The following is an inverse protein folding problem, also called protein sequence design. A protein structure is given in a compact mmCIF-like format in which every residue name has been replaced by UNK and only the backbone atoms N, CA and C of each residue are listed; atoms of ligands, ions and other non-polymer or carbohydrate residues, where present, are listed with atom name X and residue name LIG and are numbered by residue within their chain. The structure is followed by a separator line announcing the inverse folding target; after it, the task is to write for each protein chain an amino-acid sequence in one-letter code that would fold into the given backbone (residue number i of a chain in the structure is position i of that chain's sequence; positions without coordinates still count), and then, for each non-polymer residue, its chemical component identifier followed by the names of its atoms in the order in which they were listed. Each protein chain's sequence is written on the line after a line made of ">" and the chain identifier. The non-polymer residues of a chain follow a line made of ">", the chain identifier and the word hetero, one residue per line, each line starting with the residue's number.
data_IF_045742903086
#
_entry.id   IF_045742903086
#
_cell.length_a   1.000
_cell.length_b   1.000
_cell.length_c   1.000
_cell.angle_alpha   90.00
_cell.angle_beta   90.00
_cell.angle_gamma   90.00
#
_symmetry.space_group_name_H-M   'P 1'
#
loop_
_entity.id
_entity.type
_entity.pdbx_description
1 polymer ?
#
# COMPACT_ATOMS: atom_id res chain seq x y z
N UNK A 1 13.18 -18.56 5.92
CA UNK A 1 13.21 -17.36 5.78
C UNK A 1 12.85 -16.64 6.89
N UNK A 2 14.12 -16.50 8.11
CA UNK A 2 13.44 -15.71 9.32
C UNK A 2 13.69 -14.23 9.14
N UNK A 3 14.02 -13.91 8.56
CA UNK A 3 14.18 -12.31 7.61
C UNK A 3 12.91 -11.70 6.83
N UNK A 4 12.10 -12.38 6.16
CA UNK A 4 11.03 -12.54 5.12
C UNK A 4 9.57 -11.56 5.93
N UNK A 5 9.14 -10.81 5.76
CA UNK A 5 7.86 -9.76 5.67
C UNK A 5 6.56 -10.06 5.54
N UNK A 6 5.80 -10.47 6.06
CA UNK A 6 4.45 -10.43 4.76
C UNK A 6 3.69 -9.47 5.55
N UNK A 7 2.50 -8.56 4.40
CA UNK A 7 2.02 -8.06 4.44
C UNK A 7 0.17 -8.48 4.30
N UNK A 8 -0.95 -8.00 4.81
CA UNK A 8 -2.26 -8.75 4.66
C UNK A 8 -3.15 -7.51 5.09
N UNK A 9 -4.02 -6.88 4.38
CA UNK A 9 -4.74 -5.95 3.72
C UNK A 9 -6.20 -5.97 4.18
N UNK A 10 -6.70 -7.05 4.60
CA UNK A 10 -8.55 -7.39 5.03
C UNK A 10 -8.50 -7.48 6.16
N UNK A 11 -9.35 -7.56 6.71
CA UNK A 11 -9.85 -8.18 8.36
C UNK A 11 -10.83 -8.95 8.04
N UNK A 12 -11.77 -8.89 7.44
CA UNK A 12 -12.38 -10.04 6.76
C UNK A 12 -11.29 -11.69 6.69
N UNK A 13 -10.04 -11.54 6.11
CA UNK A 13 -9.26 -12.70 6.13
C UNK A 13 -9.18 -13.01 7.10
N UNK A 14 -8.61 -11.97 8.04
CA UNK A 14 -7.95 -13.10 9.57
C UNK A 14 -9.05 -13.52 10.35
N UNK A 15 -10.58 -12.60 10.06
CA UNK A 15 -11.93 -13.23 10.85
C UNK A 15 -12.16 -14.49 10.30
N UNK A 16 -12.16 -15.01 9.09
CA UNK A 16 -12.34 -16.13 8.42
C UNK A 16 -11.23 -17.53 9.10
N UNK A 17 -10.17 -16.94 9.20
CA UNK A 17 -8.83 -17.77 9.78
C UNK A 17 -9.31 -17.72 11.17
N UNK A 18 -9.61 -16.81 11.92
CA UNK A 18 -9.87 -16.78 13.42
C UNK A 18 -10.65 -18.16 13.81
N UNK A 19 -12.22 -17.74 12.99
CA UNK A 19 -12.64 -18.92 13.19
C UNK A 19 -12.83 -20.35 12.68
N UNK A 20 -12.10 -20.35 11.58
CA UNK A 20 -11.97 -22.02 10.58
C UNK A 20 -10.72 -22.34 10.96
N UNK A 21 -9.84 -21.78 11.35
CA UNK A 21 -8.46 -21.99 11.60
C UNK A 21 -7.57 -21.85 12.61
N UNK A 22 -8.37 -21.62 13.87
CA UNK A 22 -7.92 -21.20 15.46
C UNK A 22 -5.95 -21.38 15.45
N UNK A 23 -5.80 -22.71 15.27
CA UNK A 23 -4.15 -22.64 15.36
C UNK A 23 -3.27 -21.84 13.88
N UNK A 24 -3.77 -21.84 13.11
CA UNK A 24 -3.31 -20.69 12.13
C UNK A 24 -3.34 -19.94 12.28
N UNK A 25 -4.66 -19.31 13.15
CA UNK A 25 -4.14 -17.85 13.62
C UNK A 25 -3.48 -17.61 14.82
N UNK A 26 -3.23 -18.23 15.77
CA UNK A 26 -2.16 -18.03 16.93
C UNK A 26 -0.94 -18.23 16.64
N UNK A 27 -0.60 -18.82 15.14
CA UNK A 27 0.41 -18.64 14.40
C UNK A 27 0.46 -17.49 13.92
N UNK A 28 -0.49 -17.00 13.54
CA UNK A 28 -0.05 -15.14 12.48
C UNK A 28 -0.14 -14.22 13.89
N UNK A 29 -0.57 -14.49 14.93
CA UNK A 29 -0.30 -13.67 15.86
C UNK A 29 0.37 -13.41 16.22
N UNK A 30 1.46 -14.92 16.43
CA UNK A 30 3.09 -14.82 16.82
C UNK A 30 4.06 -14.18 16.15
N UNK A 31 3.41 -14.66 14.25
CA UNK A 31 4.62 -13.84 13.66
C UNK A 31 4.06 -12.42 13.30
N UNK A 32 2.69 -11.61 14.00
CA UNK A 32 2.58 -10.17 14.11
C UNK A 32 3.54 -9.87 14.93
N UNK A 33 3.55 -10.50 16.43
CA UNK A 33 4.06 -10.07 17.44
C UNK A 33 5.85 -10.63 17.02
N UNK A 34 6.14 -11.22 16.26
CA UNK A 34 7.85 -11.49 15.74
C UNK A 34 8.02 -9.75 14.91
N UNK A 35 7.30 -9.38 14.59
CA UNK A 35 7.35 -7.81 13.40
C UNK A 35 7.56 -8.81 12.13
N UNK A 36 7.26 -9.89 11.82
CA UNK A 36 7.27 -10.27 10.50
C UNK A 36 6.11 -10.66 9.68
N UNK A 37 5.15 -10.62 10.23
CA UNK A 37 3.60 -10.11 9.53
C UNK A 37 3.34 -8.56 9.86
N UNK A 38 3.33 -7.69 8.55
CA UNK A 38 2.31 -6.48 8.77
C UNK A 38 0.68 -7.07 8.53
N UNK A 39 0.51 -6.14 9.81
CA UNK A 39 -1.15 -6.16 9.59
C UNK A 39 -1.63 -5.13 8.40
N UNK A 40 -1.88 -4.60 7.73
CA UNK A 40 -2.08 -3.21 6.67
C UNK A 40 -3.47 -3.60 7.49
N UNK A 41 -4.20 -4.12 7.55
CA UNK A 41 -5.90 -4.59 7.39
C UNK A 41 -6.65 -2.72 7.90
N UNK A 42 -6.86 -1.81 7.33
CA UNK A 42 -7.72 -0.67 8.23
C UNK A 42 -8.73 -0.60 7.59
N UNK A 43 -9.08 -1.33 6.57
CA UNK A 43 -10.79 -1.60 5.94
C UNK A 43 -11.07 -3.24 6.50
N UNK A 44 -12.24 -3.53 6.47
CA UNK A 44 -12.38 -4.72 6.66
C UNK A 44 -12.76 -5.82 5.45
N UNK A 45 -12.71 -4.95 4.06
CA UNK A 45 -12.28 -5.47 2.86
C UNK A 45 -11.67 -4.45 1.99
N UNK A 46 -11.01 -4.76 1.25
CA UNK A 46 -10.28 -3.95 -0.04
C UNK A 46 -12.07 -3.84 -1.05
N UNK A 47 -12.84 -2.94 -0.87
CA UNK A 47 -13.93 -2.73 -1.85
C UNK A 47 -13.94 -1.50 -2.48
N UNK A 48 -15.41 -1.81 -3.58
CA UNK A 48 -14.96 -0.21 -4.47
C UNK A 48 -15.36 0.71 -3.87
N UNK A 49 -14.55 1.64 -4.10
CA UNK A 49 -15.39 2.78 -3.61
C UNK A 49 -15.87 4.19 -4.00
N UNK A 50 -16.02 3.52 -5.46
CA UNK A 50 -17.02 4.47 -5.94
C UNK A 50 -18.15 4.38 -5.97
N UNK A 51 -19.04 2.69 -5.97
CA UNK A 51 -20.07 2.44 -5.64
C UNK A 51 -20.40 2.71 -4.13
N UNK A 52 -19.62 2.85 -3.38
CA UNK A 52 -20.35 2.83 -1.51
C UNK A 52 -20.29 4.23 -1.22
N UNK A 53 -21.33 4.83 -0.67
CA UNK A 53 -21.37 5.92 -0.20
C UNK A 53 -20.45 6.22 0.96
N UNK A 54 -19.99 7.15 1.50
CA UNK A 54 -19.30 7.34 2.93
C UNK A 54 -19.09 6.74 3.96
N UNK A 55 -20.55 6.72 4.27
CA UNK A 55 -20.81 5.81 5.34
C UNK A 55 -20.66 4.76 5.45
N UNK A 56 -20.68 4.11 4.24
CA UNK A 56 -19.91 2.81 3.73
C UNK A 56 -18.75 2.37 4.56
N UNK A 57 -18.06 3.19 3.40
CA UNK A 57 -16.81 3.44 3.32
C UNK A 57 -16.36 3.61 4.86
N UNK A 58 -16.75 4.46 5.56
CA UNK A 58 -16.19 4.72 7.28
C UNK A 58 -16.84 3.55 8.03
N UNK A 59 -17.48 2.53 7.63
CA UNK A 59 -18.46 1.59 8.79
C UNK A 59 -17.01 0.33 8.15
N UNK A 60 -16.68 0.12 7.03
CA UNK A 60 -15.66 -0.81 6.43
C UNK A 60 -14.34 -0.39 7.36
N UNK A 61 -13.75 0.67 7.28
CA UNK A 61 -12.81 1.71 8.05
C UNK A 61 -12.75 1.21 9.82
N UNK A 62 -14.01 1.55 10.05
CA UNK A 62 -14.53 1.00 11.79
C UNK A 62 -14.04 -0.41 12.18
N UNK A 63 -15.02 -0.67 11.15
CA UNK A 63 -15.16 -2.60 11.76
C UNK A 63 -13.34 -3.06 11.95
N UNK A 64 -12.89 -2.77 10.19
CA UNK A 64 -11.53 -3.00 10.45
C UNK A 64 -10.66 -3.30 11.23
N UNK A 65 -10.77 -1.72 11.63
CA UNK A 65 -9.42 -1.00 12.46
C UNK A 65 -9.77 -1.95 14.19
N UNK A 66 -11.44 -1.72 14.06
CA UNK A 66 -11.56 -2.39 15.86
C UNK A 66 -11.54 -3.65 16.09
N UNK A 67 -11.74 -4.24 14.52
CA UNK A 67 -10.97 -6.24 14.80
C UNK A 67 -9.46 -6.10 15.08
N UNK A 68 -8.79 -5.33 13.58
CA UNK A 68 -7.65 -5.49 14.04
C UNK A 68 -7.02 -4.92 15.57
N UNK A 69 -7.23 -4.05 16.22
CA UNK A 69 -6.89 -3.42 17.34
C UNK A 69 -7.58 -4.60 18.78
N UNK A 70 -8.11 -5.55 18.87
CA UNK A 70 -8.88 -6.27 18.99
C UNK A 70 -7.98 -7.23 19.17
N UNK A 71 -7.76 -7.82 17.64
CA UNK A 71 -6.77 -8.71 17.83
C UNK A 71 -5.71 -8.82 18.05
N UNK A 72 -4.93 -8.12 17.21
CA UNK A 72 -3.56 -8.14 17.01
C UNK A 72 -2.67 -6.88 18.32
N UNK A 73 -3.85 -5.82 18.63
CA UNK A 73 -3.22 -4.53 19.45
C UNK A 73 -2.79 -3.57 18.56
N UNK A 74 -2.43 -4.15 17.22
CA UNK A 74 -2.19 -2.96 16.34
C UNK A 74 -3.04 -1.72 15.85
N UNK A 75 -2.40 -0.62 15.16
CA UNK A 75 -3.61 0.16 14.77
C UNK A 75 -2.68 0.56 13.26
N UNK A 76 -3.58 0.29 12.22
CA UNK A 76 -2.39 0.63 10.91
C UNK A 76 -2.85 1.61 10.54
N UNK A 77 -1.62 2.53 9.56
CA UNK A 77 -1.82 3.57 9.18
C UNK A 77 -1.89 3.77 7.99
N UNK A 78 -1.69 3.16 6.65
CA UNK A 78 -2.14 2.75 5.68
C UNK A 78 -3.61 2.03 5.23
N UNK A 79 -4.01 2.63 4.18
CA UNK A 79 -5.21 1.80 3.56
C UNK A 79 -4.64 1.86 2.32
N UNK A 80 -5.04 -0.09 2.05
CA UNK A 80 -4.61 -0.64 0.78
C UNK A 80 -5.63 -0.84 -0.33
N UNK A 81 -5.38 -0.23 -1.08
CA UNK A 81 -6.39 -0.77 -2.26
C UNK A 81 -5.40 -0.72 -3.79
N UNK A 82 -5.21 -1.86 -3.69
CA UNK A 82 -4.48 -2.63 -5.29
C UNK A 82 -5.45 -2.29 -6.57
N UNK A 83 -5.96 -2.62 -6.13
CA UNK A 83 -7.01 -3.33 -7.74
C UNK A 83 -8.78 -2.39 -7.51
N UNK A 84 -8.70 -1.38 -6.94
CA UNK A 84 -9.33 -1.12 -6.98
C UNK A 84 -9.84 0.03 -8.31
N UNK A 85 -11.40 -0.14 -8.87
CA UNK A 85 -11.70 -0.10 -10.00
C UNK A 85 -12.14 2.08 -9.99
N UNK A 86 -11.24 2.65 -9.37
CA UNK A 86 -10.73 4.07 -8.99
C UNK A 86 -10.84 4.85 -7.47
N UNK A 87 -10.89 5.87 -7.40
CA UNK A 87 -10.52 6.38 -6.33
C UNK A 87 -11.06 8.01 -5.96
N UNK A 88 -11.83 7.86 -4.88
CA UNK A 88 -12.80 9.20 -5.04
C UNK A 88 -11.89 10.10 -4.04
N UNK A 89 -11.84 11.57 -4.95
CA UNK A 89 -11.42 12.60 -4.11
C UNK A 89 -11.39 12.90 -3.08
N UNK A 90 -12.82 12.15 -2.30
CA UNK A 90 -12.87 12.76 -0.43
C UNK A 90 -12.29 11.89 0.24
N UNK A 91 -11.53 11.11 -0.29
CA UNK A 91 -10.49 9.77 0.25
C UNK A 91 -9.60 10.11 1.54
N UNK A 92 -8.86 11.32 1.15
CA UNK A 92 -8.64 11.56 1.75
C UNK A 92 -8.58 12.45 3.36
N UNK A 93 -9.99 12.85 3.34
CA UNK A 93 -10.77 13.61 4.40
C UNK A 93 -11.05 12.21 5.26
N UNK A 94 -11.66 11.30 4.52
CA UNK A 94 -12.12 10.25 5.49
C UNK A 94 -10.99 9.71 6.12
N UNK A 95 -9.87 9.65 5.50
CA UNK A 95 -8.71 8.41 5.93
C UNK A 95 -8.11 8.76 6.79
N UNK A 96 -8.02 10.72 6.91
CA UNK A 96 -7.51 11.54 7.74
C UNK A 96 -8.10 11.53 9.08
N UNK A 97 -9.31 11.49 8.98
CA UNK A 97 -10.16 11.69 10.16
C UNK A 97 -10.15 10.20 10.61
N UNK A 98 -10.05 8.94 10.02
CA UNK A 98 -9.97 7.73 10.48
C UNK A 98 -8.42 7.57 11.31
N UNK A 99 -7.46 8.34 11.06
CA UNK A 99 -6.09 8.67 11.84
C UNK A 99 -5.14 7.63 10.87
N UNK A 100 -5.95 7.23 9.53
CA UNK A 100 -4.84 6.82 8.35
C UNK A 100 -4.42 7.97 7.59
N UNK A 101 -3.01 7.61 7.48
CA UNK A 101 -2.01 8.24 6.93
C UNK A 101 -1.71 8.41 5.12
N UNK A 102 -1.23 7.12 5.03
CA UNK A 102 -1.06 6.17 3.58
C UNK A 102 -2.03 5.66 3.30
N UNK A 103 -1.68 6.09 1.77
CA UNK A 103 -2.62 5.64 1.10
C UNK A 103 -1.74 4.31 -0.47
N UNK A 104 -1.94 3.25 -0.29
CA UNK A 104 -1.57 2.40 -1.73
C UNK A 104 -2.66 2.04 -2.77
N UNK A 105 -2.17 1.67 -3.54
CA UNK A 105 -3.01 1.13 -4.98
C UNK A 105 -2.61 1.36 -6.15
N UNK A 106 -2.92 0.31 -6.88
CA UNK A 106 -2.24 0.35 -8.44
C UNK A 106 -2.97 1.10 -9.37
N UNK A 107 -4.37 0.48 -9.66
CA UNK A 107 -5.48 0.74 -10.81
C UNK A 107 -5.09 2.90 -10.79
N UNK A 108 -5.28 3.52 -12.64
CA UNK A 108 -5.34 4.45 -12.37
C UNK A 108 -4.64 5.69 -11.67
N UNK A 109 -3.00 5.10 -11.60
CA UNK A 109 -1.77 5.54 -11.50
C UNK A 109 -1.35 6.85 -12.21
N UNK A 110 -0.83 7.84 -11.82
CA UNK A 110 -0.22 9.10 -12.56
C UNK A 110 1.23 9.07 -13.46
N UNK A 111 1.96 7.80 -13.34
CA UNK A 111 3.39 7.93 -13.47
C UNK A 111 4.84 8.41 -12.36
N UNK A 112 3.84 9.06 -10.98
CA UNK A 112 4.58 9.08 -9.98
C UNK A 112 4.51 8.52 -9.09
N UNK A 113 5.37 7.20 -8.42
CA UNK A 113 5.22 6.29 -7.34
C UNK A 113 5.06 6.98 -6.05
N UNK A 114 5.18 7.85 -5.89
CA UNK A 114 4.91 9.03 -4.89
C UNK A 114 4.34 10.44 -4.56
N UNK A 115 3.18 10.92 -4.19
CA UNK A 115 3.16 12.33 -4.06
C UNK A 115 1.84 12.08 -2.53
N UNK A 116 1.80 13.68 -2.81
CA UNK A 116 0.52 14.00 -1.65
C UNK A 116 -0.82 14.05 -2.29
N UNK A 117 -1.73 13.20 -1.70
CA UNK A 117 -2.99 13.13 -2.52
C UNK A 117 -3.93 14.09 -1.32
N UNK A 118 -3.97 15.32 -2.08
CA UNK A 118 -4.45 16.66 -1.34
C UNK A 118 -6.57 16.52 -1.47
N UNK A 119 -7.39 15.95 -0.65
CA UNK A 119 -8.77 16.27 -1.05
C UNK A 119 -8.87 17.68 -0.91
N UNK A 120 -10.58 17.34 -1.57
CA UNK A 120 -11.44 19.03 -1.40
C UNK A 120 -11.35 19.92 -0.22
N UNK A 121 -11.08 19.42 1.10
CA UNK A 121 -11.06 19.77 2.39
C UNK A 121 -9.65 20.18 2.39
N UNK A 122 -8.52 20.20 2.11
CA UNK A 122 -7.40 20.13 2.03
C UNK A 122 -6.78 19.37 3.03
N UNK A 123 -7.22 18.39 3.32
CA UNK A 123 -6.59 16.82 4.34
C UNK A 123 -6.10 16.27 3.11
N UNK A 124 -4.74 15.61 3.83
CA UNK A 124 -3.20 15.26 3.22
C UNK A 124 -3.43 13.80 3.29
N UNK A 125 -3.05 12.97 2.42
CA UNK A 125 -2.52 11.56 2.91
C UNK A 125 -1.36 11.37 1.64
N UNK A 126 -0.45 10.43 2.35
CA UNK A 126 1.20 10.70 1.25
C UNK A 126 0.86 9.01 0.72
N UNK A 127 0.26 9.11 -0.73
CA UNK A 127 0.11 7.88 -1.69
C UNK A 127 1.18 7.35 -2.12
N UNK A 128 0.83 6.26 -2.35
CA UNK A 128 2.22 5.36 -3.04
C UNK A 128 1.48 4.80 -4.14
N UNK A 129 1.81 4.26 -5.52
CA UNK A 129 1.38 3.78 -6.49
C UNK A 129 2.11 2.90 -7.26
N UNK A 130 1.79 1.84 -7.31
CA UNK A 130 2.85 0.61 -7.89
C UNK A 130 2.19 -0.54 -8.00
N UNK A 131 2.53 -1.54 -9.18
CA UNK A 131 1.75 -2.53 -9.32
C UNK A 131 2.18 -3.53 -7.93
N UNK A 132 1.14 -4.55 -7.76
CA UNK A 132 1.36 -5.03 -6.40
C UNK A 132 1.51 -6.56 -6.87
N UNK A 133 1.47 -7.10 -7.88
CA UNK A 133 1.62 -8.46 -8.48
C UNK A 133 3.25 -8.98 -9.42
N UNK A 134 4.16 -8.02 -8.48
CA UNK A 134 5.47 -8.33 -8.69
C UNK A 134 6.21 -9.77 -8.51
N UNK A 135 7.18 -9.70 -9.23
CA UNK A 135 8.56 -10.46 -9.04
C UNK A 135 9.40 -10.33 -8.65
N UNK A 136 10.46 -10.26 -7.90
CA UNK A 136 11.85 -9.62 -7.59
C UNK A 136 12.61 -9.98 -9.05
N UNK A 137 12.50 -8.92 -9.76
CA UNK A 137 13.67 -9.01 -10.89
C UNK A 137 14.73 -7.72 -10.70
N UNK A 138 15.95 -8.47 -11.09
CA UNK A 138 17.09 -7.33 -10.92
C UNK A 138 16.88 -5.98 -11.66
N UNK A 139 16.43 -6.46 -12.70
CA UNK A 139 16.07 -4.96 -13.80
C UNK A 139 15.55 -3.70 -13.32
N UNK A 140 13.92 -4.36 -12.92
CA UNK A 140 13.14 -3.40 -12.64
C UNK A 140 13.34 -2.99 -11.07
N UNK A 141 14.07 -3.23 -10.14
CA UNK A 141 14.71 -3.01 -8.94
C UNK A 141 15.64 -2.40 -8.88
N UNK A 142 17.26 -2.45 -9.80
CA UNK A 142 17.35 -1.37 -10.33
C UNK A 142 16.51 0.11 -10.55
N UNK A 143 15.83 -0.42 -11.83
CA UNK A 143 15.19 0.75 -12.34
C UNK A 143 14.44 1.93 -11.45
N UNK A 144 13.81 0.98 -10.36
CA UNK A 144 12.75 1.79 -9.07
C UNK A 144 14.21 2.71 -8.37
N UNK A 145 14.95 1.67 -8.11
CA UNK A 145 16.39 2.63 -7.26
C UNK A 145 17.30 3.98 -8.07
N UNK A 146 17.06 3.70 -9.22
CA UNK A 146 17.36 5.16 -9.88
C UNK A 146 16.20 6.08 -9.64
N UNK A 147 15.75 5.73 -10.32
CA UNK A 147 13.88 6.57 -10.31
C UNK A 147 13.56 7.56 -9.24
N UNK A 148 13.83 6.42 -7.89
CA UNK A 148 13.61 7.04 -6.18
C UNK A 148 14.56 8.16 -6.12
N UNK A 149 15.62 7.64 -6.83
CA UNK A 149 16.86 8.91 -6.21
C UNK A 149 16.83 10.15 -6.91
N UNK A 150 16.16 9.90 -8.12
CA UNK A 150 16.26 10.86 -9.21
C UNK A 150 15.23 11.48 -8.79
N UNK A 151 14.44 11.33 -8.64
CA UNK A 151 12.40 12.15 -8.12
C UNK A 151 12.11 12.56 -6.94
N UNK A 152 13.52 12.07 -5.90
CA UNK A 152 13.00 12.27 -4.21
C UNK A 152 13.96 11.95 -3.81
N UNK A 153 15.30 12.30 -4.09
CA UNK A 153 16.60 12.53 -3.62
C UNK A 153 16.76 11.31 -2.70
N UNK A 154 16.11 10.36 -2.43
CA UNK A 154 16.14 9.05 -1.75
C UNK A 154 16.69 8.02 -2.28
N UNK A 155 17.82 7.31 -1.29
CA UNK A 155 18.50 5.86 -1.37
C UNK A 155 17.14 4.61 -1.01
N UNK A 156 15.97 4.89 -0.88
CA UNK A 156 15.32 3.87 -0.28
C UNK A 156 13.72 4.31 -0.81
N UNK A 157 13.29 2.91 -1.32
CA UNK A 157 12.41 2.71 -2.67
C UNK A 157 11.72 1.36 -2.05
N UNK A 158 9.86 1.49 -2.01
CA UNK A 158 9.24 0.27 -1.80
C UNK A 158 8.87 -0.38 -2.89
N UNK A 159 9.12 -1.58 -2.99
CA UNK A 159 9.31 -2.56 -3.82
C UNK A 159 7.40 -3.81 -3.35
N UNK A 160 6.52 -3.71 -3.88
CA UNK A 160 5.42 -4.43 -3.62
C UNK A 160 5.85 -5.46 -4.73
N UNK A 161 5.50 -6.78 -4.38
CA UNK A 161 5.90 -8.25 -4.80
C UNK A 161 4.67 -9.37 -4.18
N UNK A 162 5.06 -10.57 -4.93
CA UNK A 162 3.67 -11.42 -4.87
C UNK A 162 2.74 -11.63 -6.27
N UNK A 163 2.75 -13.46 -6.11
CA UNK A 163 1.34 -13.56 -6.86
C UNK A 163 0.54 -12.23 -7.20
N UNK A 164 0.01 -12.15 -6.88
CA UNK A 164 -1.54 -11.54 -6.61
C UNK A 164 -2.66 -12.27 -6.91
N UNK A 165 -3.98 -11.94 -7.35
CA UNK A 165 -4.94 -12.18 -8.29
C UNK A 165 -6.02 -13.54 -7.69
N UNK A 166 -4.73 -14.56 -7.84
CA UNK A 166 -5.28 -15.68 -7.75
C UNK A 166 -4.88 -16.61 -6.70
N UNK A 167 -4.71 -15.81 -5.31
CA UNK A 167 -4.85 -16.11 -3.95
C UNK A 167 -3.24 -16.75 -3.50
N UNK A 168 -2.06 -16.32 -4.03
CA UNK A 168 -0.40 -16.61 -4.12
C UNK A 168 0.08 -15.44 -3.08
N UNK A 169 0.46 -15.35 -2.30
CA UNK A 169 1.76 -14.42 -1.83
C UNK A 169 2.85 -14.70 -2.22
N UNK A 170 4.00 -13.76 -1.81
CA UNK A 170 5.67 -14.16 -2.67
C UNK A 170 5.81 -15.49 -2.55
N UNK A 171 7.08 -15.41 -3.21
CA UNK A 171 7.21 -17.34 -3.84
C UNK A 171 8.78 -17.09 -3.08
N UNK A 172 9.60 -18.78 -2.87
CA UNK A 172 10.04 -19.00 -2.46
C UNK A 172 11.10 -18.41 -3.12
N UNK A 173 11.11 -18.49 -4.31
CA UNK A 173 12.24 -17.68 -5.91
C UNK A 173 12.43 -16.82 -5.30
N UNK A 174 11.00 -15.90 -4.87
CA UNK A 174 11.31 -14.10 -4.86
C UNK A 174 12.30 -14.15 -3.74
N UNK A 175 12.02 -14.95 -2.54
CA UNK A 175 12.84 -14.81 -1.34
C UNK A 175 14.48 -15.28 -1.31
N UNK A 176 14.42 -16.30 -2.25
CA UNK A 176 16.03 -16.64 -2.89
C UNK A 176 16.52 -15.56 -3.64
N UNK A 177 15.92 -15.26 -4.73
CA UNK A 177 16.68 -13.72 -5.43
C UNK A 177 16.72 -12.81 -4.83
N UNK A 178 16.37 -12.37 -3.85
CA UNK A 178 16.36 -11.19 -3.13
C UNK A 178 17.93 -11.65 -1.97
N UNK A 179 17.79 -13.00 -1.75
CA UNK A 179 18.81 -12.62 -0.86
C UNK A 179 20.47 -13.09 -1.86
N UNK A 180 20.03 -13.89 -2.93
CA UNK A 180 21.12 -13.66 -3.84
C UNK A 180 22.08 -12.57 -4.64
N UNK A 181 20.95 -11.48 -4.75
CA UNK A 181 20.71 -10.31 -4.81
C UNK A 181 21.82 -9.34 -3.49
N UNK A 182 21.34 -9.42 -2.33
CA UNK A 182 22.08 -9.32 -1.56
C UNK A 182 23.68 -9.86 -1.47
N UNK A 183 23.70 -10.69 -1.87
CA UNK A 183 25.56 -10.83 -2.00
C UNK A 183 26.44 -10.15 -3.37
N UNK A 184 25.82 -9.66 -3.91
CA UNK A 184 26.33 -8.70 -5.16
C UNK A 184 26.58 -6.89 -4.90
N UNK A 185 27.73 -6.94 -4.59
CA UNK A 185 27.70 -5.72 -3.93
C UNK A 185 27.64 -4.53 -4.48
N UNK A 186 27.62 -4.48 -5.45
CA UNK A 186 26.72 -3.08 -6.95
C UNK A 186 25.73 -3.41 -6.77
N UNK A 187 24.83 -4.17 -6.08
CA UNK A 187 23.60 -4.21 -6.41
C UNK A 187 22.89 -3.81 -5.41
N UNK A 188 21.58 -2.93 -5.20
CA UNK A 188 20.79 -1.92 -4.22
C UNK A 188 20.38 -3.13 -3.10
N UNK A 189 20.82 -2.99 -2.14
CA UNK A 189 20.48 -3.88 -0.90
C UNK A 189 18.89 -4.02 -0.60
N UNK A 190 18.03 -5.14 -0.62
CA UNK A 190 17.32 -5.57 -0.45
C UNK A 190 16.86 -5.71 0.54
N UNK A 191 15.91 -5.09 1.54
CA UNK A 191 15.24 -5.70 2.77
C UNK A 191 13.67 -5.97 2.77
N UNK A 192 13.26 -7.23 2.87
CA UNK A 192 12.02 -7.41 3.55
C UNK A 192 11.72 -6.99 5.04
N UNK A 193 10.69 -6.21 4.26
CA UNK A 193 10.11 -4.64 5.36
C UNK A 193 8.85 -4.61 5.45
N UNK A 194 8.19 -3.87 6.04
CA UNK A 194 7.10 -3.51 6.37
C UNK A 194 6.47 -2.17 5.69
N UNK A 195 5.48 -1.55 5.08
CA UNK A 195 4.93 -0.56 5.11
C UNK A 195 5.43 0.53 5.73
N UNK A 196 4.86 0.10 6.93
CA UNK A 196 5.20 1.61 8.18
C UNK A 196 6.98 2.04 7.92
N UNK A 197 7.18 0.63 8.11
CA UNK A 197 8.76 1.12 8.33
C UNK A 197 9.09 1.97 7.41
N UNK A 198 8.81 1.88 5.81
CA UNK A 198 9.23 2.55 4.67
C UNK A 198 8.77 3.98 4.82
N UNK A 199 7.44 4.32 4.96
CA UNK A 199 6.38 5.55 5.08
C UNK A 199 7.36 6.51 6.31
N UNK A 200 8.08 5.44 7.93
CA UNK A 200 8.63 6.21 8.63
C UNK A 200 9.81 6.56 7.97
N UNK A 201 10.66 6.41 7.20
CA UNK A 201 11.56 6.50 6.68
C UNK A 201 11.99 7.56 5.70
N UNK A 202 10.68 8.01 4.95
CA UNK A 202 10.53 8.89 3.72
C UNK A 202 10.65 10.36 4.40
N UNK A 203 11.76 10.71 3.82
CA UNK A 203 11.91 12.07 3.87
C UNK A 203 11.07 12.96 3.51
N UNK A 204 9.59 13.98 3.90
CA UNK A 204 8.83 14.57 3.74
C UNK A 204 9.06 16.16 2.80
N UNK A 205 10.37 16.40 3.13
CA UNK A 205 10.92 17.32 2.52
C UNK A 205 10.96 17.87 1.41
N UNK A 206 11.46 16.52 0.70
CA UNK A 206 11.61 16.12 -0.62
C UNK A 206 10.57 15.74 -1.45
N UNK A 207 9.60 16.06 -0.90
CA UNK A 207 7.79 15.91 -1.53
C UNK A 207 7.35 17.03 -1.41
N UNK A 208 7.86 18.45 -1.36
CA UNK A 208 7.08 19.46 -1.32
C UNK A 208 6.43 20.15 -2.66
N UNK A 209 6.53 19.40 -3.81
CA UNK A 209 6.49 19.37 -5.12
C UNK A 209 5.67 18.51 -5.98
N UNK A 210 5.20 17.31 -5.00
CA UNK A 210 4.46 16.71 -6.03
C UNK A 210 2.96 16.53 -5.51
N UNK A 211 2.30 17.86 -5.51
CA UNK A 211 1.22 17.81 -5.20
C UNK A 211 -0.08 17.49 -6.76
N UNK A 212 -0.98 16.42 -6.17
CA UNK A 212 -2.01 15.95 -6.62
C UNK A 212 -3.30 16.75 -6.06
N UNK A 213 -4.14 17.87 -6.64
CA UNK A 213 -5.68 18.56 -5.99
C UNK A 213 -6.77 17.85 -6.68
N UNK A 214 -7.87 17.32 -5.65
CA UNK A 214 -8.90 16.87 -6.43
C UNK A 214 -9.01 15.86 -7.34
N UNK A 215 -10.38 15.59 -8.07
CA UNK A 215 -10.95 14.76 -8.80
C UNK A 215 -9.94 15.15 -10.76
N UNK A 216 -9.54 16.06 -10.31
CA UNK A 216 -8.33 17.09 -11.42
C UNK A 216 -7.14 16.85 -11.03
N UNK A 217 -6.16 16.13 -12.28
CA UNK A 217 -5.11 16.12 -12.26
C UNK A 217 -4.37 17.18 -12.76
N UNK A 218 -3.77 18.19 -12.55
CA UNK A 218 -2.74 19.01 -13.17
C UNK A 218 -1.75 18.62 -14.19
N UNK A 219 -1.54 18.50 -15.64
CA UNK A 219 -0.43 18.43 -15.79
C UNK A 219 0.61 19.60 -16.69
N UNK A 220 1.44 19.28 -17.02
CA UNK A 220 2.31 20.56 -17.40
C UNK A 220 1.93 21.26 -18.65
N UNK A 221 0.87 21.37 -18.48
CA UNK A 221 0.01 21.81 -19.71
C UNK A 221 -1.23 22.93 -19.70
N UNK A 222 -2.10 23.36 -18.07
CA UNK A 222 -2.64 23.90 -17.06
C UNK A 222 -4.19 23.38 -17.82
N UNK A 223 -4.47 22.11 -18.65
CA UNK A 223 -5.70 22.32 -18.84
C UNK A 223 -6.24 21.10 -17.84
N UNK A 224 -7.86 21.39 -17.41
CA UNK A 224 -8.61 20.21 -16.35
C UNK A 224 -9.09 19.76 -17.12
N UNK A 225 -8.39 17.98 -16.88
CA UNK A 225 -9.25 16.91 -17.39
C UNK A 225 -9.91 16.14 -15.84
N UNK A 226 -11.29 16.00 -16.47
CA UNK A 226 -12.36 15.45 -15.83
C UNK A 226 -11.38 13.81 -15.36
N UNK A 227 -11.67 12.99 -14.57
CA UNK A 227 -11.73 11.81 -14.79
C UNK A 227 -12.34 11.08 -16.42
N UNK A 228 -11.36 10.31 -17.06
CA UNK A 228 -11.65 9.72 -17.69
C UNK A 228 -12.23 8.30 -16.61
N UNK A 229 -13.75 8.05 -16.46
CA UNK A 229 -14.36 6.73 -15.70
C UNK A 229 -12.97 6.01 -15.97
N UNK A 230 -12.21 5.38 -15.04
CA UNK A 230 -11.41 3.97 -14.66
C UNK A 230 -12.98 2.91 -14.98
N UNK A 231 -13.90 2.98 -15.76
CA UNK A 231 -15.19 2.04 -15.97
C UNK A 231 -15.29 1.95 -17.33
N UNK A 232 -14.19 2.19 -18.29
CA UNK A 232 -13.99 1.25 -19.30
C UNK A 232 -12.72 0.36 -19.24
N UNK A 233 -13.36 -0.74 -18.90
CA UNK A 233 -12.98 -2.33 -19.33
C UNK A 233 -13.27 -3.02 -18.44
N UNK A 234 -14.55 -3.07 -18.81
CA UNK A 234 -15.10 -4.95 -18.67
C UNK A 234 -14.32 -5.24 -19.57
#
# INVERSE_FOLDING_TARGET
>A
YPDFCFSQSQAVTYKTVEERFPQLFKKIKQRVNEGRWEVTSSTWIEGDLNMANGEAIVRQILYGKRYVKEKFGVEPKICWEPDTFGHPWTMPQILKKSGIDYYYFMRCGKGAPMFWWEGPDGSRVLAFNSVYNAFINPKELAELSKDFKRRFGTKKAMFVYGVGDHGGGPTREDIKMAHNLNEKAVFPHLKFSTTREFFKNVNFVFIKDNFEKGDRFVTNRGEPQLFPLCSRTL
#
